data_IF_635163388613
#
_entry.id   IF_635163388613
#
_cell.length_a   1.000
_cell.length_b   1.000
_cell.length_c   1.000
_cell.angle_alpha   90.00
_cell.angle_beta   90.00
_cell.angle_gamma   90.00
#
_symmetry.space_group_name_H-M   'P 1'
#
loop_
_entity.id
_entity.type
_entity.pdbx_description
1 polymer ?
#
# COMPACT_ATOMS: atom_id res chain seq x y z
N UNK A 1 6.75 -15.41 -2.06
CA UNK A 1 7.25 -15.32 -3.46
C UNK A 1 8.35 -14.17 -3.69
N UNK A 2 9.39 -14.63 -4.05
CA UNK A 2 10.43 -13.93 -4.35
C UNK A 2 10.09 -12.80 -6.09
N UNK A 3 9.76 -11.58 -5.85
CA UNK A 3 9.86 -10.76 -7.17
C UNK A 3 10.80 -11.25 -8.14
N UNK A 4 11.83 -11.73 -7.47
CA UNK A 4 12.95 -11.87 -8.41
C UNK A 4 13.01 -13.36 -9.28
N UNK A 5 12.24 -14.25 -8.40
CA UNK A 5 11.55 -15.28 -9.30
C UNK A 5 10.70 -14.77 -10.42
N UNK A 6 9.65 -13.88 -9.94
CA UNK A 6 8.76 -13.27 -10.94
C UNK A 6 9.15 -12.40 -12.16
N UNK A 7 10.23 -11.70 -12.08
CA UNK A 7 11.26 -11.34 -13.09
C UNK A 7 12.14 -12.31 -13.90
N UNK A 8 12.61 -12.94 -13.58
CA UNK A 8 13.10 -14.61 -13.62
C UNK A 8 12.25 -15.34 -14.86
N UNK A 9 11.09 -15.42 -14.08
CA UNK A 9 9.75 -16.01 -14.85
C UNK A 9 9.01 -15.52 -15.61
N UNK A 10 9.30 -14.07 -15.75
CA UNK A 10 8.76 -12.98 -16.85
C UNK A 10 9.74 -12.98 -18.19
N UNK A 11 11.03 -13.35 -17.86
CA UNK A 11 12.31 -13.72 -19.33
C UNK A 11 11.86 -15.05 -19.36
N UNK A 12 11.82 -16.06 -18.29
CA UNK A 12 11.89 -17.50 -18.82
C UNK A 12 10.34 -17.33 -19.73
N UNK A 13 9.34 -16.88 -19.59
CA UNK A 13 8.54 -17.20 -20.00
C UNK A 13 7.85 -16.60 -21.42
N UNK A 14 9.36 -16.41 -22.43
CA UNK A 14 9.57 -15.44 -23.68
C UNK A 14 10.95 -16.27 -24.28
N UNK A 15 11.99 -17.24 -23.84
CA UNK A 15 12.45 -18.07 -24.38
C UNK A 15 13.52 -18.90 -23.86
N UNK A 16 13.43 -20.51 -24.91
CA UNK A 16 13.34 -21.82 -24.27
C UNK A 16 14.74 -21.45 -23.42
N UNK A 17 15.20 -23.26 -22.79
CA UNK A 17 16.64 -23.37 -22.43
C UNK A 17 17.47 -22.90 -22.75
N UNK A 18 18.05 -22.04 -23.70
CA UNK A 18 19.11 -21.19 -23.53
C UNK A 18 18.86 -19.64 -23.13
N UNK A 19 17.96 -19.52 -22.54
CA UNK A 19 17.48 -18.04 -21.25
C UNK A 19 18.33 -18.55 -19.90
N UNK A 20 18.17 -19.33 -19.24
CA UNK A 20 18.42 -19.44 -18.00
C UNK A 20 19.85 -19.36 -17.54
N UNK A 21 20.86 -19.39 -18.58
CA UNK A 21 22.20 -18.99 -18.75
C UNK A 21 22.68 -17.99 -19.03
N UNK A 22 22.22 -16.87 -19.62
CA UNK A 22 21.76 -15.76 -20.21
C UNK A 22 21.43 -14.50 -18.98
N UNK A 23 20.01 -15.01 -18.44
CA UNK A 23 19.85 -14.53 -17.11
C UNK A 23 20.42 -15.05 -15.90
N UNK A 24 21.07 -15.73 -15.66
CA UNK A 24 22.33 -15.80 -15.17
C UNK A 24 23.66 -15.09 -14.93
N UNK A 25 24.02 -14.73 -16.25
CA UNK A 25 24.62 -13.44 -16.31
C UNK A 25 24.44 -12.60 -15.99
N UNK A 26 25.45 -11.78 -14.67
CA UNK A 26 25.29 -10.35 -13.72
C UNK A 26 25.22 -9.34 -14.80
N UNK A 27 26.18 -9.65 -16.44
CA UNK A 27 26.10 -8.96 -16.92
C UNK A 27 25.14 -8.48 -17.58
N UNK A 28 24.19 -8.94 -17.74
CA UNK A 28 22.60 -8.80 -18.43
C UNK A 28 21.82 -8.34 -17.35
N UNK A 29 21.81 -9.28 -16.21
CA UNK A 29 20.53 -9.32 -15.08
C UNK A 29 20.98 -7.77 -14.39
N UNK A 30 21.88 -7.21 -14.26
CA UNK A 30 22.14 -6.09 -13.40
C UNK A 30 21.49 -5.03 -13.98
N UNK A 31 21.79 -4.84 -15.45
CA UNK A 31 21.37 -3.17 -16.61
C UNK A 31 19.87 -4.00 -16.58
N UNK A 32 19.09 -4.93 -16.14
CA UNK A 32 17.92 -5.21 -15.89
C UNK A 32 16.99 -4.75 -14.60
N UNK A 33 18.05 -5.25 -13.88
CA UNK A 33 17.31 -4.87 -12.75
C UNK A 33 17.36 -3.14 -11.95
N UNK A 34 18.57 -2.70 -12.84
CA UNK A 34 18.33 -1.13 -12.51
C UNK A 34 17.29 -0.43 -13.37
N UNK A 35 16.66 -0.92 -14.61
CA UNK A 35 15.78 -0.79 -14.84
C UNK A 35 14.86 -0.61 -14.74
N UNK A 36 14.29 -2.33 -13.98
CA UNK A 36 12.87 -1.97 -13.32
C UNK A 36 13.05 -1.65 -12.25
N UNK A 37 14.44 -0.74 -11.22
CA UNK A 37 14.37 -0.01 -10.40
C UNK A 37 13.70 1.52 -10.94
N UNK A 38 14.21 1.99 -12.36
CA UNK A 38 13.82 2.84 -12.52
C UNK A 38 12.37 3.29 -12.93
N UNK A 39 12.06 2.23 -13.58
CA UNK A 39 10.48 2.12 -14.11
C UNK A 39 9.85 1.95 -12.93
N UNK A 40 9.89 1.13 -11.68
CA UNK A 40 9.33 1.39 -10.17
C UNK A 40 9.54 2.97 -9.62
N UNK A 41 10.51 3.26 -9.36
CA UNK A 41 10.74 4.76 -8.93
C UNK A 41 9.60 5.49 -10.02
N UNK A 42 9.96 5.58 -11.20
CA UNK A 42 8.66 6.73 -11.55
C UNK A 42 7.24 6.26 -11.55
N UNK A 43 6.85 4.91 -11.53
CA UNK A 43 5.50 5.03 -10.80
C UNK A 43 5.17 5.02 -9.72
N UNK A 44 6.19 5.12 -9.01
CA UNK A 44 6.22 5.79 -7.79
C UNK A 44 5.26 6.97 -7.71
N UNK A 45 6.15 8.15 -8.58
CA UNK A 45 5.78 8.99 -8.68
C UNK A 45 5.09 9.06 -8.90
N UNK A 46 4.34 8.49 -10.33
CA UNK A 46 3.21 8.85 -10.33
C UNK A 46 2.10 8.57 -9.23
N UNK A 47 1.88 7.39 -8.37
CA UNK A 47 1.04 7.25 -7.52
C UNK A 47 1.40 8.49 -6.55
N UNK A 48 2.22 8.74 -6.36
CA UNK A 48 2.17 10.09 -5.25
C UNK A 48 1.90 11.59 -5.72
N UNK A 49 1.45 11.59 -7.09
CA UNK A 49 0.86 12.45 -8.05
C UNK A 49 -1.01 11.87 -7.74
N UNK A 50 -1.26 10.90 -7.81
CA UNK A 50 -2.88 10.09 -7.50
C UNK A 50 -3.09 10.29 -6.32
N UNK A 51 -2.54 9.48 -5.13
CA UNK A 51 -2.62 10.00 -4.02
C UNK A 51 -2.84 11.47 -3.58
N UNK A 52 -2.24 12.51 -4.11
CA UNK A 52 -1.87 13.94 -3.21
C UNK A 52 -3.65 14.34 -4.26
N UNK A 53 -3.87 14.42 -5.20
CA UNK A 53 -5.37 14.18 -5.71
C UNK A 53 -6.32 13.78 -5.15
N UNK A 54 -6.33 12.36 -4.95
CA UNK A 54 -6.92 11.75 -4.10
C UNK A 54 -7.06 12.24 -2.54
N UNK A 55 -6.14 12.43 -1.59
CA UNK A 55 -6.26 13.71 -0.66
C UNK A 55 -6.71 14.81 -0.49
N UNK A 56 -6.89 15.45 -1.77
CA UNK A 56 -7.40 16.75 -2.17
C UNK A 56 -9.32 16.08 -2.28
N UNK A 57 -9.34 15.43 -2.77
CA UNK A 57 -10.59 14.97 -3.06
C UNK A 57 -11.26 14.49 -1.70
N UNK A 58 -10.59 14.11 -1.03
CA UNK A 58 -11.32 13.60 0.27
C UNK A 58 -11.49 14.64 1.56
N UNK A 59 -10.17 15.70 1.43
CA UNK A 59 -10.21 16.93 1.97
C UNK A 59 -11.45 17.78 1.47
N UNK A 60 -11.90 18.00 0.39
CA UNK A 60 -12.85 18.95 -0.50
C UNK A 60 -14.27 18.09 0.22
N UNK A 61 -14.44 16.51 -0.11
CA UNK A 61 -16.12 15.24 0.45
C UNK A 61 -15.72 16.42 1.91
N UNK A 62 -14.89 16.27 2.87
CA UNK A 62 -15.02 16.20 4.63
C UNK A 62 -15.78 17.70 4.53
N UNK A 63 -15.02 18.75 3.92
CA UNK A 63 -15.66 20.07 3.56
C UNK A 63 -17.26 20.27 3.32
N UNK A 64 -17.19 19.04 2.59
CA UNK A 64 -18.82 18.98 1.96
C UNK A 64 -19.76 18.82 3.00
N UNK A 65 -19.52 17.53 3.54
CA UNK A 65 -20.16 17.08 4.61
C UNK A 65 -20.09 17.90 6.06
N UNK A 66 -19.11 18.87 6.24
CA UNK A 66 -19.25 19.81 7.42
C UNK A 66 -20.56 20.72 7.40
N UNK A 67 -20.30 21.18 5.98
CA UNK A 67 -21.09 22.03 5.23
C UNK A 67 -22.47 21.69 5.45
N UNK A 68 -22.92 20.80 4.89
CA UNK A 68 -24.19 20.29 5.26
C UNK A 68 -24.85 20.09 6.59
N UNK A 69 -23.71 19.55 7.11
CA UNK A 69 -24.04 19.11 8.75
C UNK A 69 -24.95 20.48 9.32
N UNK A 70 -23.94 21.93 8.82
CA UNK A 70 -24.10 23.27 9.42
C UNK A 70 -25.94 23.73 8.80
N UNK A 71 -26.19 23.35 7.50
CA UNK A 71 -27.41 23.45 7.15
C UNK A 71 -28.48 22.62 8.15
N UNK A 72 -28.15 21.63 8.43
CA UNK A 72 -29.20 20.44 8.93
C UNK A 72 -28.78 21.32 10.39
N UNK A 73 -28.34 22.15 11.20
CA UNK A 73 -28.37 22.63 11.88
C UNK A 73 -28.70 23.75 11.99
N UNK A 74 -28.68 24.51 11.27
CA UNK A 74 -29.76 25.91 10.69
C UNK A 74 -31.31 25.48 10.87
N UNK A 75 -31.26 24.43 9.63
CA UNK A 75 -32.84 23.99 9.59
C UNK A 75 -33.43 23.25 10.98
N UNK A 76 -32.97 22.81 11.54
CA UNK A 76 -32.95 22.30 13.09
C UNK A 76 -33.69 23.65 13.94
N UNK A 77 -33.01 24.55 13.59
CA UNK A 77 -33.04 25.43 14.50
C UNK A 77 -34.68 26.29 13.99
N UNK A 78 -34.54 26.33 12.86
CA UNK A 78 -35.56 27.01 12.00
C UNK A 78 -36.93 26.35 12.65
N UNK A 79 -36.72 25.07 12.40
CA UNK A 79 -37.60 23.57 13.02
C UNK A 79 -38.57 24.39 14.45
N UNK A 80 -37.47 24.56 15.03
CA UNK A 80 -37.97 24.47 16.71
C UNK A 80 -38.41 26.27 17.17
N UNK A 81 -38.14 26.61 15.99
CA UNK A 81 -38.99 28.11 16.10
C UNK A 81 -40.64 28.00 15.51
N UNK A 82 -40.46 27.16 14.23
CA UNK A 82 -41.78 26.96 13.98
C UNK A 82 -42.93 26.34 15.18
N UNK A 83 -42.03 25.25 15.80
CA UNK A 83 -42.69 24.69 16.94
C UNK A 83 -43.14 25.72 18.20
N UNK A 84 -42.62 26.44 18.30
CA UNK A 84 -42.61 27.11 19.58
C UNK A 84 -43.70 28.40 18.93
N UNK A 85 -44.00 28.65 17.56
CA UNK A 85 -44.88 29.71 16.92
C UNK A 85 -46.23 28.69 16.69
N UNK A 86 -46.43 27.19 16.91
CA UNK A 86 -47.35 26.26 16.65
C UNK A 86 -47.69 26.40 15.01
N UNK A 87 -46.77 26.59 14.25
CA UNK A 87 -46.91 26.45 12.87
C UNK A 87 -46.85 25.56 12.23
N UNK A 88 -47.16 24.44 12.39
CA UNK A 88 -47.15 23.00 12.07
C UNK A 88 -47.14 22.72 10.66
N UNK A 89 -47.40 23.53 9.57
CA UNK A 89 -47.09 23.19 8.09
C UNK A 89 -45.59 23.90 7.78
N UNK A 90 -44.97 24.85 8.12
CA UNK A 90 -43.53 24.82 8.71
C UNK A 90 -42.89 23.98 8.83
N UNK A 91 -43.18 23.40 9.74
CA UNK A 91 -42.30 22.66 10.95
C UNK A 91 -42.43 21.41 10.20
N UNK A 92 -43.86 20.75 9.07
CA UNK A 92 -43.28 19.55 8.53
C UNK A 92 -42.31 19.81 7.36
N UNK A 93 -42.81 20.91 6.42
CA UNK A 93 -41.66 21.40 5.77
C UNK A 93 -39.88 21.06 6.22
N UNK A 94 -40.02 21.16 6.96
CA UNK A 94 -38.17 21.32 7.95
C UNK A 94 -38.08 21.01 8.04
N UNK A 95 -38.88 19.67 8.59
CA UNK A 95 -38.66 18.35 9.11
C UNK A 95 -38.06 17.44 7.84
N UNK A 96 -39.25 17.19 6.64
CA UNK A 96 -38.92 16.69 5.09
C UNK A 96 -37.80 17.32 4.77
N UNK A 97 -37.06 18.66 5.00
CA UNK A 97 -36.22 19.12 4.64
C UNK A 97 -34.60 18.75 5.53
N UNK A 98 -34.95 18.45 6.34
CA UNK A 98 -33.75 18.05 6.97
C UNK A 98 -33.84 16.61 6.99
N UNK A 99 -34.54 15.96 6.46
CA UNK A 99 -34.48 14.45 6.19
C UNK A 99 -34.11 14.17 5.01
N UNK A 100 -34.40 14.95 3.83
CA UNK A 100 -33.88 14.76 2.39
C UNK A 100 -31.90 15.54 2.91
N UNK A 101 -31.76 16.66 3.30
CA UNK A 101 -30.43 16.93 3.68
C UNK A 101 -29.42 15.55 4.38
N UNK A 102 -29.93 15.32 5.55
CA UNK A 102 -29.82 13.93 6.29
C UNK A 102 -29.33 12.50 5.22
N UNK A 103 -30.28 12.36 3.87
CA UNK A 103 -30.15 11.52 3.04
C UNK A 103 -28.86 12.19 2.50
N UNK A 104 -28.61 12.88 2.17
CA UNK A 104 -27.08 13.81 0.91
C UNK A 104 -25.99 13.58 1.81
N UNK A 105 -26.19 14.08 3.06
CA UNK A 105 -25.01 13.66 4.05
C UNK A 105 -24.65 12.44 4.05
N UNK A 106 -25.88 11.57 4.39
CA UNK A 106 -25.31 9.91 4.46
C UNK A 106 -24.24 9.30 2.71
N UNK A 107 -24.85 9.73 2.02
CA UNK A 107 -24.10 9.74 0.35
C UNK A 107 -23.11 10.33 0.58
N UNK A 108 -22.88 11.26 0.97
CA UNK A 108 -21.20 12.14 1.00
C UNK A 108 -20.31 11.56 2.28
N UNK A 109 -21.29 11.04 3.08
CA UNK A 109 -20.26 9.97 3.67
C UNK A 109 -19.39 8.58 3.60
N UNK A 110 -20.93 8.43 3.11
CA UNK A 110 -20.04 6.68 2.09
C UNK A 110 -18.94 7.16 1.20
N UNK A 111 -18.75 8.43 0.46
CA UNK A 111 -17.64 8.76 -0.78
C UNK A 111 -16.93 8.60 -0.01
N UNK A 112 -17.06 10.03 0.80
CA UNK A 112 -15.56 10.19 1.84
C UNK A 112 -14.81 9.17 2.56
N UNK A 113 -15.61 8.25 2.99
CA UNK A 113 -14.97 6.89 3.80
C UNK A 113 -14.43 5.83 2.51
N UNK A 114 -15.20 5.78 1.53
CA UNK A 114 -14.38 4.84 0.20
C UNK A 114 -12.97 5.73 0.04
N UNK A 115 -13.03 7.37 -0.03
CA UNK A 115 -11.89 8.12 -0.73
C UNK A 115 -10.77 7.85 0.97
N UNK A 116 -11.14 7.64 2.23
CA UNK A 116 -10.36 7.47 3.18
C UNK A 116 -9.66 6.02 2.93
N UNK A 117 -10.49 5.61 2.72
CA UNK A 117 -9.68 3.83 2.69
C UNK A 117 -9.00 3.81 1.33
N UNK A 118 -9.16 4.04 0.52
CA UNK A 118 -8.53 4.37 -1.00
C UNK A 118 -7.13 4.78 -0.64
N UNK A 119 -7.06 6.04 0.16
CA UNK A 119 -6.11 7.27 0.56
C UNK A 119 -4.85 6.08 1.75
N UNK A 120 -5.66 5.72 2.23
CA UNK A 120 -5.11 4.28 2.88
C UNK A 120 -3.93 3.48 2.56
N UNK A 121 -4.71 2.89 1.72
CA UNK A 121 -4.19 1.69 0.96
C UNK A 121 -2.99 1.83 -0.03
N UNK A 122 -3.42 3.24 -1.02
CA UNK A 122 -2.55 3.62 -1.98
C UNK A 122 -0.70 4.30 -1.09
N UNK A 123 -1.03 4.97 0.20
CA UNK A 123 -0.07 4.98 1.20
C UNK A 123 0.62 4.06 1.43
N UNK A 124 -0.09 2.92 1.59
CA UNK A 124 0.58 1.77 2.43
C UNK A 124 1.32 0.66 1.39
N UNK A 125 0.99 0.65 -0.51
CA UNK A 125 1.56 0.41 -1.47
C UNK A 125 2.92 1.26 -1.91
N UNK A 126 2.82 2.42 -1.46
CA UNK A 126 3.34 3.01 -1.90
C UNK A 126 4.81 2.87 -1.34
N UNK A 127 4.41 2.84 0.26
CA UNK A 127 5.66 2.72 1.06
C UNK A 127 6.27 1.22 1.27
N UNK A 128 5.36 0.04 1.15
CA UNK A 128 5.88 -1.09 0.43
C UNK A 128 7.00 -1.10 -0.53
N UNK A 129 6.32 -0.54 -1.87
CA UNK A 129 7.23 -0.11 -3.17
C UNK A 129 8.44 0.60 -2.76
N UNK A 130 8.48 1.38 -2.31
CA UNK A 130 9.79 2.07 -1.75
C UNK A 130 10.73 1.50 -1.14
N UNK A 131 10.45 0.31 -0.16
CA UNK A 131 11.03 -0.67 0.72
C UNK A 131 11.28 -1.49 -0.50
N UNK A 132 10.59 -2.18 -1.14
CA UNK A 132 11.13 -3.32 -2.20
C UNK A 132 12.41 -3.01 -2.99
N UNK A 133 12.49 -1.11 -3.83
CA UNK A 133 13.48 -0.81 -4.38
C UNK A 133 14.33 -0.40 -3.51
N UNK A 134 14.24 0.17 -2.11
CA UNK A 134 15.66 -0.20 -1.37
C UNK A 134 16.39 -1.60 -1.53
N UNK A 135 15.00 -1.95 -0.89
CA UNK A 135 15.79 -3.34 -1.08
C UNK A 135 16.48 -4.05 -2.73
N UNK A 136 15.79 -3.99 -3.56
CA UNK A 136 16.93 -4.36 -4.92
C UNK A 136 17.86 -3.31 -5.23
N UNK A 137 18.01 -2.14 -4.58
CA UNK A 137 19.15 -1.30 -4.70
C UNK A 137 20.89 -2.12 -3.90
N UNK A 138 20.18 -2.41 -2.99
CA UNK A 138 21.09 -2.75 -1.96
C UNK A 138 21.63 -4.57 -2.28
N UNK A 139 20.70 -5.17 -3.34
CA UNK A 139 21.08 -6.41 -3.57
C UNK A 139 21.88 -6.19 -4.88
N UNK A 140 21.65 -5.21 -5.52
CA UNK A 140 22.77 -5.14 -7.04
C UNK A 140 24.11 -4.58 -6.74
N UNK A 141 23.83 -3.83 -5.78
CA UNK A 141 25.26 -3.29 -5.05
C UNK A 141 26.04 -4.37 -4.39
N UNK A 142 25.14 -5.33 -4.04
CA UNK A 142 25.72 -7.09 -3.75
C UNK A 142 26.13 -7.73 -4.67
N UNK A 143 25.44 -7.80 -5.10
CA UNK A 143 25.92 -8.57 -6.42
C UNK A 143 27.16 -8.24 -7.43
N UNK A 144 26.87 -6.55 -7.96
CA UNK A 144 28.11 -6.17 -8.34
C UNK A 144 29.49 -6.26 -7.61
N UNK A 145 29.21 -6.30 -6.09
CA UNK A 145 30.87 -6.53 -5.75
C UNK A 145 31.26 -7.78 -5.65
N UNK A 146 30.10 -8.89 -5.28
CA UNK A 146 30.68 -10.41 -5.89
C UNK A 146 30.66 -10.76 -7.22
N UNK A 147 30.45 -10.15 -7.78
CA UNK A 147 30.92 -9.79 -9.52
C UNK A 147 32.43 -9.31 -9.57
N UNK A 148 32.33 -7.99 -9.12
CA UNK A 148 34.23 -7.63 -9.32
C UNK A 148 34.93 -8.44 -8.22
N UNK A 149 34.81 -8.95 -6.93
CA UNK A 149 35.68 -9.70 -6.65
C UNK A 149 36.01 -11.10 -7.34
N UNK A 150 34.59 -11.50 -7.48
CA UNK A 150 34.98 -12.89 -8.85
C UNK A 150 35.77 -12.40 -9.99
N UNK A 151 36.01 -11.27 -10.84
CA UNK A 151 36.52 -11.28 -11.71
C UNK A 151 38.29 -10.78 -10.87
N UNK A 152 38.32 -10.56 -10.09
CA UNK A 152 39.47 -9.77 -9.48
C UNK A 152 40.40 -11.49 -9.05
N UNK A 153 39.16 -11.90 -8.54
CA UNK A 153 40.12 -13.67 -7.94
C UNK A 153 40.49 -13.99 -9.36
N UNK A 154 39.55 -14.45 -10.42
CA UNK A 154 39.97 -14.77 -11.95
C UNK A 154 41.80 -13.90 -12.56
N UNK A 155 41.45 -13.16 -12.50
CA UNK A 155 42.68 -12.40 -12.68
C UNK A 155 44.16 -12.87 -12.09
N UNK A 156 43.89 -12.44 -10.69
CA UNK A 156 44.89 -13.06 -10.31
C UNK A 156 45.10 -14.23 -10.23
N UNK A 157 44.71 -15.09 -10.45
CA UNK A 157 44.85 -16.52 -10.39
C UNK A 157 45.19 -17.08 -12.01
N UNK A 158 45.04 -15.99 -13.47
CA UNK A 158 45.60 -15.98 -14.29
C UNK A 158 47.01 -15.70 -14.59
N UNK A 159 47.02 -14.16 -14.17
CA UNK A 159 48.41 -13.95 -13.88
C UNK A 159 49.41 -14.82 -13.01
N UNK A 160 48.89 -15.95 -11.99
CA UNK A 160 49.91 -16.59 -11.08
C UNK A 160 49.83 -18.01 -11.81
N UNK A 161 50.00 -18.13 -12.62
CA UNK A 161 49.58 -19.82 -13.20
C UNK A 161 50.82 -20.00 -13.08
N UNK A 162 52.06 -20.01 -12.84
CA UNK A 162 53.22 -20.21 -11.82
C UNK A 162 53.45 -20.89 -10.37
N UNK A 163 52.34 -21.06 -9.93
CA UNK A 163 52.40 -21.09 -8.37
C UNK A 163 51.24 -21.50 -8.04
N UNK A 164 50.97 -23.22 -7.21
CA UNK A 164 49.73 -23.82 -7.79
C UNK A 164 49.09 -24.07 -6.22
N UNK A 165 49.51 -23.08 -4.92
CA UNK A 165 48.86 -23.99 -3.80
C UNK A 165 48.08 -22.45 -3.21
N UNK A 166 48.22 -21.39 -3.24
CA UNK A 166 47.57 -20.20 -2.73
C UNK A 166 46.18 -20.03 -3.32
N UNK A 167 46.13 -20.02 -4.49
CA UNK A 167 44.73 -20.19 -5.17
C UNK A 167 43.73 -20.49 -4.95
N UNK A 168 44.02 -22.38 -4.91
CA UNK A 168 43.50 -23.38 -4.07
C UNK A 168 42.64 -23.20 -3.09
N UNK A 169 43.36 -22.59 -1.74
CA UNK A 169 43.06 -22.14 -0.37
C UNK A 169 41.89 -20.97 -0.81
N UNK A 170 42.44 -20.24 -1.56
CA UNK A 170 41.60 -18.29 -1.72
C UNK A 170 39.99 -19.28 -2.32
N UNK A 171 40.17 -19.78 -3.39
CA UNK A 171 38.71 -20.06 -4.36
C UNK A 171 37.70 -21.08 -3.21
N UNK A 172 38.59 -22.53 -2.11
CA UNK A 172 38.01 -22.87 -1.16
C UNK A 172 37.54 -21.75 -0.22
N UNK A 173 38.00 -20.63 0.17
CA UNK A 173 37.95 -19.45 1.00
C UNK A 173 36.45 -18.74 0.65
N UNK A 174 36.38 -18.83 -0.77
CA UNK A 174 35.72 -17.71 -1.48
C UNK A 174 33.90 -18.33 -1.71
N UNK A 175 34.21 -20.10 -1.95
CA UNK A 175 32.92 -20.77 -1.86
C UNK A 175 32.31 -20.56 -0.44
N UNK A 176 33.23 -20.91 0.75
CA UNK A 176 32.21 -21.36 2.07
C UNK A 176 31.93 -19.83 2.33
N UNK A 177 32.58 -18.29 1.61
CA UNK A 177 31.83 -16.91 1.55
C UNK A 177 30.45 -17.22 1.22
N UNK A 178 30.71 -17.83 -0.06
CA UNK A 178 29.68 -17.78 -1.24
C UNK A 178 28.09 -18.90 -0.41
N UNK A 179 28.45 -19.76 0.23
CA UNK A 179 27.49 -20.86 1.13
C UNK A 179 26.81 -20.14 2.23
N UNK A 180 27.78 -19.52 3.09
CA UNK A 180 27.28 -18.99 3.89
C UNK A 180 26.46 -17.17 3.65
N UNK A 181 26.54 -16.41 2.47
CA UNK A 181 25.62 -15.75 1.75
C UNK A 181 24.77 -16.30 1.43
N UNK A 182 24.64 -17.34 0.58
CA UNK A 182 23.17 -18.56 0.30
C UNK A 182 22.56 -18.43 1.56
N UNK A 183 23.14 -19.15 2.58
CA UNK A 183 22.25 -19.44 3.56
C UNK A 183 21.92 -18.76 4.59
N UNK A 184 21.99 -17.37 4.44
CA UNK A 184 21.63 -16.21 5.21
C UNK A 184 20.35 -15.75 4.27
N UNK A 185 20.33 -15.75 2.72
CA UNK A 185 19.56 -15.45 2.01
C UNK A 185 18.38 -16.50 2.35
N UNK A 186 18.71 -17.23 1.96
CA UNK A 186 17.36 -18.51 2.38
C UNK A 186 16.48 -18.22 3.79
N UNK A 187 17.30 -17.70 5.07
CA UNK A 187 16.96 -18.02 6.25
C UNK A 187 16.25 -16.38 6.13
N UNK A 188 16.67 -15.31 6.05
CA UNK A 188 15.63 -14.01 5.45
C UNK A 188 14.53 -14.60 4.66
N UNK A 189 14.48 -14.88 3.41
CA UNK A 189 13.41 -15.82 3.05
C UNK A 189 12.32 -16.07 3.48
N UNK A 190 12.80 -17.26 3.96
CA UNK A 190 11.91 -18.09 5.25
C UNK A 190 11.28 -17.08 6.47
N UNK A 191 12.39 -16.10 7.07
CA UNK A 191 11.77 -14.99 7.77
C UNK A 191 10.33 -14.24 7.00
N UNK A 192 10.62 -13.97 5.77
CA UNK A 192 9.25 -12.99 5.24
C UNK A 192 7.96 -13.66 4.93
N UNK A 193 8.07 -15.25 4.74
CA UNK A 193 6.95 -15.62 4.52
C UNK A 193 6.69 -15.99 5.72
N UNK A 194 6.93 -16.01 6.92
CA UNK A 194 6.98 -16.32 8.28
C UNK A 194 5.70 -14.63 8.14
N UNK A 195 6.33 -13.95 8.18
CA UNK A 195 5.67 -12.67 8.37
C UNK A 195 4.29 -12.16 7.92
N UNK A 196 4.21 -12.67 6.55
CA UNK A 196 2.87 -13.00 5.82
C UNK A 196 1.96 -13.94 6.08
N UNK A 197 1.94 -14.70 6.74
CA UNK A 197 1.36 -15.57 7.64
C UNK A 197 0.81 -15.03 9.10
N UNK A 198 1.64 -13.83 9.63
CA UNK A 198 1.13 -13.57 10.75
C UNK A 198 0.70 -12.23 11.21
N UNK A 199 0.70 -11.49 10.06
CA UNK A 199 -0.03 -9.78 9.94
C UNK A 199 -1.26 -10.42 9.58
N UNK A 200 -2.26 -8.86 10.54
CA UNK A 200 -3.13 -8.46 10.87
C UNK A 200 -4.04 -9.13 9.81
N UNK A 201 -4.22 -9.20 8.48
CA UNK A 201 -5.01 -9.56 7.95
C UNK A 201 -6.23 -10.27 8.23
N UNK A 202 -6.16 -11.34 9.14
CA UNK A 202 -6.48 -12.78 9.48
C UNK A 202 -7.52 -12.02 10.49
N UNK A 203 -7.83 -11.10 11.00
CA UNK A 203 -8.45 -10.27 12.03
C UNK A 203 -9.96 -10.02 11.19
N UNK A 204 -9.52 -8.98 10.35
CA UNK A 204 -10.47 -8.25 9.49
C UNK A 204 -10.90 -9.23 8.75
N UNK A 205 -10.93 -10.32 8.25
CA UNK A 205 -11.36 -11.71 7.47
C UNK A 205 -12.51 -12.34 8.68
N UNK A 206 -12.29 -12.21 9.67
CA UNK A 206 -13.23 -12.97 11.12
C UNK A 206 -14.17 -11.60 11.38
N UNK A 207 -13.76 -10.49 11.33
CA UNK A 207 -14.43 -9.78 11.84
C UNK A 207 -16.20 -9.18 10.62
N UNK A 208 -15.65 -9.26 9.58
CA UNK A 208 -16.52 -9.13 8.14
C UNK A 208 -17.60 -10.01 8.23
N UNK A 209 -16.98 -11.17 8.53
CA UNK A 209 -17.88 -12.96 8.55
C UNK A 209 -18.52 -12.96 9.55
N UNK A 210 -18.36 -12.27 10.61
CA UNK A 210 -19.51 -11.94 12.16
C UNK A 210 -20.57 -11.39 11.74
N UNK A 211 -20.72 -10.00 10.61
CA UNK A 211 -21.73 -9.39 10.19
C UNK A 211 -22.17 -8.25 11.22
N UNK A 212 -20.88 -7.58 11.73
CA UNK A 212 -21.00 -6.50 12.69
C UNK A 212 -20.79 -5.13 12.06
N UNK A 213 -22.65 -4.44 11.77
CA UNK A 213 -22.48 -3.26 11.07
C UNK A 213 -23.71 -2.99 11.29
N UNK A 214 -23.84 -1.49 11.57
CA UNK A 214 -25.02 -1.61 12.51
C UNK A 214 -25.63 -0.83 10.93
N UNK A 215 -27.39 -0.92 12.25
CA UNK A 215 -28.69 -0.39 11.09
C UNK A 215 -29.08 1.29 10.94
N UNK A 216 -29.52 1.37 9.76
CA UNK A 216 -30.12 2.75 9.67
C UNK A 216 -31.13 3.07 10.47
N UNK A 217 -30.80 4.80 10.62
CA UNK A 217 -31.58 5.22 11.53
C UNK A 217 -33.22 5.73 10.80
N UNK A 218 -34.10 5.52 11.59
CA UNK A 218 -35.52 6.67 11.36
C UNK A 218 -36.35 7.93 11.58
N UNK A 219 -37.71 7.62 11.39
CA UNK A 219 -37.87 9.46 11.07
C UNK A 219 -38.10 9.72 12.71
N UNK A 220 -38.24 8.84 13.68
CA UNK A 220 -38.37 8.82 15.58
C UNK A 220 -37.19 9.46 15.67
N UNK A 221 -35.86 8.86 15.52
CA UNK A 221 -34.46 9.23 15.93
C UNK A 221 -34.35 10.93 16.33
N UNK A 222 -34.78 11.46 14.64
CA UNK A 222 -34.82 13.20 14.83
C UNK A 222 -36.03 13.64 15.50
N UNK A 223 -37.22 13.13 15.60
CA UNK A 223 -38.00 13.62 16.75
C UNK A 223 -37.37 13.93 17.79
N UNK A 224 -36.84 12.54 18.55
CA UNK A 224 -36.43 12.64 19.53
C UNK A 224 -35.48 13.80 19.60
N UNK A 225 -34.48 13.89 19.00
CA UNK A 225 -33.35 14.64 18.76
C UNK A 225 -33.83 16.03 18.87
N UNK A 226 -34.80 16.62 18.58
CA UNK A 226 -35.84 17.94 18.29
C UNK A 226 -36.35 18.08 19.31
N UNK A 227 -36.62 17.24 20.22
CA UNK A 227 -37.19 17.41 21.45
C UNK A 227 -36.59 17.75 22.63
N UNK A 228 -35.26 16.68 22.48
CA UNK A 228 -34.38 17.08 23.28
C UNK A 228 -33.53 18.67 23.51
N UNK A 229 -33.33 19.15 22.53
CA UNK A 229 -33.12 20.50 22.08
C UNK A 229 -33.72 21.50 23.16
N UNK A 230 -35.34 21.41 22.82
CA UNK A 230 -35.59 21.89 23.32
C UNK A 230 -36.10 21.88 24.75
N UNK A 231 -35.42 20.94 25.77
CA UNK A 231 -35.01 20.61 26.81
C UNK A 231 -34.03 21.68 27.86
N UNK A 232 -33.41 21.51 26.99
CA UNK A 232 -32.21 21.86 27.74
C UNK A 232 -32.04 23.26 26.97
#
# INVERSE_FOLDING_TARGET
>A
MSWMKTILDGIRGKANDTGEAIASDPSIAIPAMEQSIRDAEGRIDKSKNALTDLMAQEKLTAKAIADIEADIAEYEGYAVAASEKEDEGLLNELIDKIGETEGQLGEQRAVHDSLITSVAELKATIAETERGINSMKVEIKTIKATEYAQRAALEVSAKHSGASSSTRLAAERMQRIKEKQAERKAKMEAAKEIESTTGDGALKDRLAKAGIGAKNSNRDDILARINSKKQS
#
